data_IF_662601221460
#
_entry.id   IF_662601221460
#
_cell.length_a   1.000
_cell.length_b   1.000
_cell.length_c   1.000
_cell.angle_alpha   90.00
_cell.angle_beta   90.00
_cell.angle_gamma   90.00
#
_symmetry.space_group_name_H-M   'P 1'
#
loop_
_entity.id
_entity.type
_entity.pdbx_description
1 polymer ?
#
# COMPACT_ATOMS: atom_id res chain seq x y z
N UNK A 1 19.05 8.28 -7.40
CA UNK A 1 18.16 9.35 -7.72
C UNK A 1 16.77 9.32 -6.91
N UNK A 2 16.68 10.48 -6.27
CA UNK A 2 16.01 10.68 -5.11
C UNK A 2 14.21 11.55 -6.00
N UNK A 3 13.79 11.09 -5.86
CA UNK A 3 12.33 11.89 -6.34
C UNK A 3 11.72 12.93 -5.45
N UNK A 4 12.19 13.95 -5.70
CA UNK A 4 11.61 15.61 -5.35
C UNK A 4 10.05 15.56 -5.30
N UNK A 5 9.53 16.11 -4.25
CA UNK A 5 8.02 16.41 -4.35
C UNK A 5 7.61 15.36 -4.17
N UNK A 6 7.47 14.50 -3.59
CA UNK A 6 6.90 12.91 -3.10
C UNK A 6 6.03 12.97 -2.31
N UNK A 7 4.94 13.06 -2.56
CA UNK A 7 3.46 12.28 -1.19
C UNK A 7 3.36 11.16 -1.34
N UNK A 8 3.84 10.37 0.16
CA UNK A 8 2.90 9.02 0.10
C UNK A 8 1.60 8.95 0.98
N UNK A 9 0.76 8.83 0.47
CA UNK A 9 -0.62 8.94 1.19
C UNK A 9 -0.85 7.45 1.21
N UNK A 10 -1.27 6.90 2.41
CA UNK A 10 -1.92 5.88 3.09
C UNK A 10 -3.30 6.05 2.90
N UNK A 11 -4.08 5.51 2.63
CA UNK A 11 -5.50 4.88 2.56
C UNK A 11 -6.05 3.72 3.18
N UNK A 12 -6.72 3.97 4.24
CA UNK A 12 -6.95 3.31 5.12
C UNK A 12 -7.86 2.53 4.49
N UNK A 13 -8.49 1.04 4.88
CA UNK A 13 -9.42 -0.04 4.68
C UNK A 13 -10.90 -0.20 5.09
N UNK A 14 -11.09 1.00 5.77
CA UNK A 14 -12.28 1.79 6.15
C UNK A 14 -13.07 2.61 4.98
N UNK A 15 -11.87 2.76 4.08
CA UNK A 15 -12.51 3.74 2.29
C UNK A 15 -12.93 2.79 2.04
N UNK A 16 -12.93 1.37 2.27
CA UNK A 16 -12.58 0.22 0.84
C UNK A 16 -13.96 0.72 -0.36
N UNK A 17 -15.03 0.79 0.37
CA UNK A 17 -16.58 0.93 -0.57
C UNK A 17 -16.62 2.27 -0.82
N UNK A 18 -15.44 3.77 -0.84
CA UNK A 18 -16.07 4.56 -0.78
C UNK A 18 -14.68 5.81 -1.32
N UNK A 19 -13.96 4.98 -2.07
CA UNK A 19 -12.58 5.08 -2.17
C UNK A 19 -12.24 5.38 -3.49
N UNK A 20 -12.87 5.64 -4.21
CA UNK A 20 -13.08 5.86 -5.75
C UNK A 20 -13.06 7.16 -5.65
N UNK A 21 -14.03 8.02 -5.20
CA UNK A 21 -13.78 9.67 -5.32
C UNK A 21 -11.98 10.19 -5.17
N UNK A 22 -11.87 9.47 -4.02
CA UNK A 22 -11.18 10.02 -3.30
C UNK A 22 -9.70 9.91 -4.42
N UNK A 23 -9.33 8.70 -4.78
CA UNK A 23 -8.43 8.03 -5.81
C UNK A 23 -8.44 8.71 -7.32
N UNK A 24 -9.94 9.08 -7.91
CA UNK A 24 -9.92 10.10 -8.68
C UNK A 24 -9.42 11.61 -8.35
N UNK A 25 -9.56 12.01 -7.43
CA UNK A 25 -8.97 13.07 -6.73
C UNK A 25 -7.99 13.54 -6.86
N UNK A 26 -7.15 12.17 -6.18
CA UNK A 26 -5.33 11.95 -5.80
C UNK A 26 -4.72 12.25 -7.46
N UNK A 27 -5.82 11.39 -8.23
CA UNK A 27 -5.08 11.18 -9.82
C UNK A 27 -4.68 12.79 -10.51
N UNK A 28 -6.27 13.29 -10.21
CA UNK A 28 -6.32 14.66 -11.14
C UNK A 28 -5.45 15.62 -10.47
N UNK A 29 -4.83 15.87 -8.99
CA UNK A 29 -4.04 16.46 -8.09
C UNK A 29 -2.85 16.49 -8.71
N UNK A 30 -2.44 14.89 -8.75
CA UNK A 30 -0.92 14.77 -8.98
C UNK A 30 -0.59 15.03 -10.68
N UNK A 31 1.18 15.40 -9.80
CA UNK A 31 1.50 16.36 -11.27
C UNK A 31 2.77 16.02 -10.68
N UNK A 32 4.08 16.82 -11.87
CA UNK A 32 5.37 16.51 -11.76
C UNK A 32 6.16 17.63 -10.59
N UNK A 33 5.00 17.98 -9.74
CA UNK A 33 5.40 18.93 -8.74
C UNK A 33 4.66 18.23 -6.83
N UNK A 34 3.89 17.26 -7.55
CA UNK A 34 2.99 16.78 -6.40
C UNK A 34 3.13 15.44 -6.99
N UNK A 35 3.84 14.50 -6.87
CA UNK A 35 4.01 13.14 -6.90
C UNK A 35 3.08 11.92 -6.17
N UNK A 36 2.70 11.53 -6.50
CA UNK A 36 1.86 10.67 -4.89
C UNK A 36 1.85 8.96 -4.75
N UNK A 37 2.54 8.10 -3.94
CA UNK A 37 2.62 7.04 -4.29
C UNK A 37 1.49 6.44 -2.67
N UNK A 38 0.19 5.71 -3.48
CA UNK A 38 -0.13 5.47 -2.69
C UNK A 38 -0.40 3.78 -1.86
N UNK A 39 -0.80 4.22 -0.56
CA UNK A 39 -0.07 2.94 0.06
C UNK A 39 -2.12 2.27 0.68
N UNK A 40 -1.94 1.35 -0.10
CA UNK A 40 -3.33 0.25 0.39
C UNK A 40 -3.15 0.11 2.41
N UNK A 41 -4.23 0.31 2.82
CA UNK A 41 -4.30 -0.75 3.99
C UNK A 41 -5.17 -1.90 3.67
N UNK A 42 -5.00 -2.69 4.37
CA UNK A 42 -5.62 -4.46 4.21
C UNK A 42 -7.08 -4.28 3.87
N UNK A 43 -7.90 -3.53 4.29
CA UNK A 43 -9.30 -3.19 3.88
C UNK A 43 -9.90 -4.86 4.35
N UNK A 44 -11.18 -5.51 3.71
CA UNK A 44 -11.85 -6.60 4.12
C UNK A 44 -11.18 -7.72 4.05
N UNK A 45 -9.91 -7.90 3.36
CA UNK A 45 -9.38 -8.75 3.21
C UNK A 45 -8.26 -8.90 4.29
N UNK A 46 -7.98 -8.08 5.36
CA UNK A 46 -7.06 -8.38 6.80
C UNK A 46 -8.12 -8.61 7.39
N UNK A 47 -9.60 -8.06 7.49
CA UNK A 47 -10.71 -8.77 8.67
C UNK A 47 -10.71 -10.24 8.18
N UNK A 48 -10.43 -10.42 6.94
CA UNK A 48 -10.26 -12.28 6.83
C UNK A 48 -9.24 -12.67 8.06
N UNK A 49 -7.95 -12.11 7.41
CA UNK A 49 -6.58 -13.01 8.04
C UNK A 49 -7.01 -13.11 10.05
N UNK A 50 -7.32 -11.36 10.18
CA UNK A 50 -7.75 -11.28 11.39
C UNK A 50 -8.54 -12.31 12.27
N UNK A 51 -9.84 -12.77 11.05
CA UNK A 51 -10.62 -13.77 11.85
C UNK A 51 -10.23 -14.95 12.26
N UNK A 52 -9.40 -15.49 11.33
CA UNK A 52 -8.43 -16.49 11.04
C UNK A 52 -7.67 -16.94 12.21
N UNK A 53 -6.90 -15.71 11.96
CA UNK A 53 -5.97 -15.57 13.39
C UNK A 53 -6.84 -15.65 14.70
N UNK A 54 -7.58 -15.04 15.34
CA UNK A 54 -8.93 -15.35 16.41
C UNK A 54 -9.32 -16.46 16.97
N UNK A 55 -9.22 -17.36 15.99
CA UNK A 55 -9.79 -18.70 15.42
C UNK A 55 -8.83 -19.82 15.87
N UNK A 56 -7.68 -19.70 15.01
CA UNK A 56 -6.64 -20.37 14.58
C UNK A 56 -5.55 -20.51 15.59
N UNK A 57 -5.29 -19.23 15.75
CA UNK A 57 -4.18 -18.94 16.68
C UNK A 57 -3.21 -18.94 15.37
N UNK A 58 -2.60 -18.35 14.68
CA UNK A 58 -1.84 -18.42 13.54
C UNK A 58 -0.39 -18.16 14.03
N UNK A 59 0.39 -18.68 13.22
CA UNK A 59 1.91 -17.47 13.52
C UNK A 59 1.82 -16.36 13.36
N UNK A 60 2.91 -15.77 14.25
CA UNK A 60 2.98 -14.15 13.65
C UNK A 60 3.43 -13.94 12.25
N UNK A 61 4.08 -14.51 12.02
CA UNK A 61 4.78 -15.23 10.54
C UNK A 61 3.87 -15.12 9.62
N UNK A 62 2.74 -15.93 9.74
CA UNK A 62 1.96 -16.26 9.35
C UNK A 62 0.59 -15.24 8.70
N UNK A 63 0.52 -14.87 9.87
CA UNK A 63 -0.65 -13.43 10.18
C UNK A 63 0.05 -12.42 9.78
N UNK A 64 0.79 -11.87 10.08
CA UNK A 64 1.68 -10.95 9.33
C UNK A 64 2.37 -10.62 7.73
N UNK A 65 2.13 -12.04 7.08
CA UNK A 65 2.52 -11.93 5.68
C UNK A 65 0.73 -11.91 4.84
N UNK A 66 0.25 -12.88 5.72
CA UNK A 66 -1.26 -12.21 5.30
C UNK A 66 -1.76 -11.49 5.02
N UNK A 67 -1.37 -10.48 6.04
CA UNK A 67 -2.04 -9.04 5.76
C UNK A 67 -1.19 -8.02 4.88
N UNK A 68 0.26 -8.13 4.79
CA UNK A 68 0.53 -8.08 3.75
C UNK A 68 0.10 -8.15 2.36
N UNK A 69 0.01 -9.39 2.38
CA UNK A 69 -0.89 -9.82 1.01
C UNK A 69 -2.44 -9.20 0.98
N UNK A 70 -3.01 -8.91 2.07
CA UNK A 70 -4.33 -8.45 1.61
C UNK A 70 -4.21 -7.09 1.54
N UNK A 71 -3.20 -6.17 1.66
CA UNK A 71 -3.35 -4.86 1.30
C UNK A 71 -2.74 -5.11 0.33
N UNK A 72 -1.97 -5.99 -0.60
CA UNK A 72 -1.86 -5.86 -2.00
C UNK A 72 -3.16 -5.96 -2.58
N UNK A 73 -4.01 -7.42 -2.34
CA UNK A 73 -5.27 -7.27 -2.93
C UNK A 73 -6.08 -5.99 -2.61
N UNK A 74 -5.98 -5.47 -1.84
CA UNK A 74 -6.46 -4.07 -1.71
C UNK A 74 -5.67 -3.05 -2.97
N UNK A 75 -4.78 -2.71 -2.73
CA UNK A 75 -4.30 -2.43 -4.14
C UNK A 75 -4.35 -2.42 -5.15
N UNK A 76 -4.68 -3.96 -5.91
CA UNK A 76 -5.01 -4.28 -6.77
C UNK A 76 -6.62 -3.99 -7.35
N UNK A 77 -7.08 -4.14 -6.17
CA UNK A 77 -8.67 -3.38 -6.16
C UNK A 77 -8.85 -1.67 -6.76
N UNK A 78 -7.87 -1.12 -5.68
CA UNK A 78 -7.92 0.54 -5.79
C UNK A 78 -7.21 0.63 -7.62
N UNK A 79 -6.68 -0.12 -8.34
CA UNK A 79 -6.24 0.35 -9.12
C UNK A 79 -7.16 -0.24 -10.25
N UNK A 80 -8.12 -0.96 -10.32
CA UNK A 80 -8.98 -1.80 -10.83
C UNK A 80 -10.19 -0.18 -10.98
N UNK A 81 -10.28 0.16 -10.14
CA UNK A 81 -11.63 1.18 -9.89
C UNK A 81 -11.26 2.51 -9.89
N UNK A 82 -9.28 2.84 -10.73
CA UNK A 82 -9.24 4.14 -10.55
C UNK A 82 -8.31 3.96 -11.91
N UNK A 83 -7.85 3.26 -12.27
CA UNK A 83 -7.32 2.81 -13.84
C UNK A 83 -5.65 3.48 -12.84
N UNK A 84 -5.06 3.58 -12.00
CA UNK A 84 -3.92 3.87 -11.16
C UNK A 84 -2.65 2.57 -11.83
N UNK A 85 -1.56 2.67 -12.22
CA UNK A 85 -0.66 1.85 -11.94
C UNK A 85 -0.51 0.97 -10.79
N UNK A 86 -0.35 0.01 -10.66
CA UNK A 86 0.00 -0.87 -9.16
C UNK A 86 1.96 -0.62 -9.86
N UNK A 87 2.28 -0.86 -8.46
CA UNK A 87 4.20 -1.36 -8.42
C UNK A 87 4.15 -1.69 -7.57
N UNK A 88 5.54 -3.26 -7.28
CA UNK A 88 5.13 -4.35 -6.24
C UNK A 88 7.16 -4.27 -5.64
N UNK A 89 8.02 -3.11 -6.44
CA UNK A 89 8.73 -2.81 -5.93
C UNK A 89 9.14 -1.31 -6.11
N UNK A 90 10.31 -0.69 -5.77
CA UNK A 90 10.71 0.72 -5.53
C UNK A 90 11.23 1.25 -6.76
N UNK A 91 12.29 0.30 -7.35
CA UNK A 91 12.51 0.73 -8.88
C UNK A 91 11.42 1.19 -9.77
N UNK A 92 10.32 0.34 -9.94
CA UNK A 92 9.34 0.48 -10.86
C UNK A 92 8.49 1.36 -9.99
N UNK A 93 8.29 1.76 -8.93
CA UNK A 93 7.66 2.78 -8.28
C UNK A 93 8.10 3.99 -8.63
N UNK A 94 9.21 3.72 -8.91
CA UNK A 94 10.26 5.56 -9.36
C UNK A 94 10.29 5.63 -10.72
N UNK A 95 10.23 4.98 -11.93
CA UNK A 95 9.70 4.88 -13.04
C UNK A 95 8.14 5.35 -13.25
N UNK A 96 7.38 4.29 -12.55
CA UNK A 96 5.80 4.94 -12.69
C UNK A 96 5.52 6.16 -12.58
N UNK A 97 6.13 6.53 -10.97
CA UNK A 97 6.13 8.08 -10.79
C UNK A 97 6.94 9.26 -11.92
N UNK A 98 7.83 9.05 -12.23
CA UNK A 98 8.09 9.73 -13.40
C UNK A 98 7.41 10.12 -14.71
N UNK A 99 7.06 9.21 -15.12
CA UNK A 99 5.89 8.56 -16.30
C UNK A 99 4.02 9.29 -15.82
N UNK A 100 3.78 8.66 -14.86
CA UNK A 100 2.35 9.03 -14.57
C UNK A 100 2.12 10.11 -12.93
N UNK A 101 2.97 10.31 -12.55
CA UNK A 101 2.73 11.49 -11.52
C UNK A 101 2.56 10.79 -10.13
N UNK A 102 1.45 9.19 -10.07
CA UNK A 102 0.82 8.53 -9.35
C UNK A 102 1.24 7.51 -9.37
N UNK A 103 1.08 6.91 -8.64
CA UNK A 103 1.46 4.81 -8.47
C UNK A 103 1.01 4.48 -7.31
N UNK A 104 0.45 3.01 -7.24
CA UNK A 104 -0.07 2.41 -5.96
C UNK A 104 0.78 1.56 -5.77
N UNK A 105 1.59 1.32 -4.39
CA UNK A 105 2.64 0.34 -4.11
C UNK A 105 1.75 -1.32 -3.79
N UNK A 106 2.04 -1.97 -3.73
CA UNK A 106 1.93 -3.67 -3.35
C UNK A 106 2.78 -3.54 -2.55
N UNK A 107 2.91 -3.66 -0.86
CA UNK A 107 4.12 -3.52 -0.49
C UNK A 107 4.12 -4.74 0.03
N UNK A 108 3.72 -6.07 -0.32
CA UNK A 108 4.35 -7.45 0.65
C UNK A 108 5.54 -7.76 0.05
N UNK A 109 5.79 -7.63 -1.18
CA UNK A 109 7.03 -7.63 -2.00
C UNK A 109 8.13 -6.90 -0.94
N UNK A 110 8.12 -5.71 -0.98
CA UNK A 110 9.04 -4.98 -0.71
C UNK A 110 9.16 -4.77 0.98
N UNK A 111 7.78 -5.51 1.67
CA UNK A 111 8.30 -5.55 3.07
C UNK A 111 9.03 -7.04 3.38
N UNK A 112 8.22 -8.09 2.83
CA UNK A 112 8.93 -9.08 2.76
C UNK A 112 10.20 -9.51 2.43
N UNK A 113 10.95 -8.56 1.67
CA UNK A 113 12.03 -8.81 1.32
C UNK A 113 13.55 -7.90 1.88
N UNK A 114 12.42 -6.77 2.65
CA UNK A 114 14.02 -6.88 4.18
C UNK A 114 13.84 -7.13 5.09
N UNK A 115 13.13 -8.23 5.82
CA UNK A 115 12.93 -8.12 7.03
C UNK A 115 13.32 -7.37 8.05
N UNK A 116 13.07 -6.16 8.10
CA UNK A 116 13.67 -5.29 8.78
C UNK A 116 12.27 -4.39 9.68
N UNK A 117 11.29 -5.28 9.73
CA UNK A 117 9.59 -5.10 10.24
C UNK A 117 9.27 -6.62 11.11
N UNK A 118 8.99 -6.18 12.29
CA UNK A 118 8.23 -7.36 13.45
C UNK A 118 7.40 -7.51 12.75
N UNK A 119 7.76 -9.20 12.62
CA UNK A 119 6.55 -9.97 12.17
C UNK A 119 4.97 -10.10 13.24
N UNK A 120 4.41 -8.84 13.66
CA UNK A 120 3.54 -8.53 14.54
C UNK A 120 2.38 -7.99 14.05
N UNK A 121 0.98 -7.84 14.66
CA UNK A 121 0.07 -6.58 14.23
C UNK A 121 0.18 -5.25 14.44
N UNK A 122 1.42 -5.08 15.44
CA UNK A 122 2.02 -3.36 15.43
C UNK A 122 1.92 -3.04 14.06
N UNK A 123 2.76 -3.33 13.24
CA UNK A 123 3.47 -3.05 12.07
C UNK A 123 2.58 -2.97 11.02
N UNK A 124 1.65 -2.04 10.48
CA UNK A 124 0.78 -1.31 10.16
C UNK A 124 0.49 -0.87 8.82
N UNK A 125 -0.45 -0.30 8.10
CA UNK A 125 0.32 0.66 6.40
C UNK A 125 0.53 1.69 6.82
N UNK A 126 0.69 2.43 8.30
CA UNK A 126 0.51 3.45 8.60
C UNK A 126 2.42 3.55 8.67
N UNK A 127 2.54 2.39 9.60
CA UNK A 127 4.17 2.18 9.51
C UNK A 127 4.83 1.90 8.06
N UNK A 128 3.96 0.87 6.89
CA UNK A 128 4.72 0.98 6.13
C UNK A 128 4.79 2.28 5.26
N UNK A 129 4.12 3.46 5.53
CA UNK A 129 3.80 4.40 4.99
C UNK A 129 5.01 5.38 5.12
N UNK A 130 5.47 5.48 6.51
CA UNK A 130 6.52 6.20 6.76
C UNK A 130 7.92 5.94 7.02
N UNK A 131 7.95 4.67 6.62
CA UNK A 131 9.45 4.20 6.06
C UNK A 131 9.81 4.35 4.48
N UNK A 132 8.39 4.07 3.52
CA UNK A 132 8.42 5.24 2.27
C UNK A 132 8.52 6.21 1.97
N UNK A 133 8.70 7.31 3.28
CA UNK A 133 8.67 8.61 2.86
C UNK A 133 9.93 8.85 3.20
N UNK A 134 11.00 8.35 3.91
CA UNK A 134 12.05 8.41 4.30
C UNK A 134 13.31 7.87 3.34
N UNK A 135 13.10 7.09 1.89
CA UNK A 135 13.44 6.60 1.10
C UNK A 135 13.98 6.87 -0.48
#
# INVERSE_FOLDING_TARGET
>A
MKIDNLHVIKIGGSLTYSVKPLLNTLKSFSSRENRILVIPGGGMFAEVVRDLDRKIKLSNRASHRMALMAMDMTGIYFSDLSHIKTVDNLYDAKVTLLESNIAILLPSKVVLSTDELPHSWEVTSDSIALIYKIR
#
